data_IF_449493124299
#
_entry.id   IF_449493124299
#
_cell.length_a   1.000
_cell.length_b   1.000
_cell.length_c   1.000
_cell.angle_alpha   90.00
_cell.angle_beta   90.00
_cell.angle_gamma   90.00
#
_symmetry.space_group_name_H-M   'P 1'
#
loop_
_entity.id
_entity.type
_entity.pdbx_description
1 polymer ?
#
# COMPACT_ATOMS: atom_id res chain seq x y z
N UNK A 1 6.40 -20.14 -43.11
CA UNK A 1 6.01 -20.61 -41.56
C UNK A 1 6.18 -19.52 -40.71
N UNK A 2 6.36 -18.38 -41.20
CA UNK A 2 6.29 -17.22 -39.88
C UNK A 2 4.70 -16.80 -39.49
N UNK A 3 3.67 -17.12 -39.92
CA UNK A 3 2.42 -16.72 -39.94
C UNK A 3 2.01 -17.50 -38.73
N UNK A 4 2.02 -18.81 -38.85
CA UNK A 4 1.43 -19.63 -37.72
C UNK A 4 2.21 -19.23 -36.81
N UNK A 5 2.95 -18.81 -36.21
CA UNK A 5 3.76 -18.60 -35.06
C UNK A 5 3.01 -17.18 -34.29
N UNK A 6 2.99 -15.96 -35.39
CA UNK A 6 1.82 -14.89 -34.79
C UNK A 6 0.72 -15.45 -34.11
N UNK A 7 -0.38 -16.13 -34.65
CA UNK A 7 -1.61 -16.86 -34.63
C UNK A 7 -1.73 -17.38 -33.04
N UNK A 8 -0.38 -18.41 -32.81
CA UNK A 8 0.11 -18.98 -31.51
C UNK A 8 0.22 -18.29 -30.51
N UNK A 9 0.85 -17.19 -30.49
CA UNK A 9 1.32 -16.48 -29.57
C UNK A 9 0.00 -15.61 -28.95
N UNK A 10 -0.73 -15.12 -29.95
CA UNK A 10 -1.47 -13.79 -29.66
C UNK A 10 -3.18 -15.17 -29.00
N UNK A 11 -3.47 -16.31 -29.74
CA UNK A 11 -4.26 -17.29 -28.95
C UNK A 11 -4.07 -17.55 -27.52
N UNK A 12 -2.60 -17.80 -27.14
CA UNK A 12 -2.23 -18.08 -25.95
C UNK A 12 -2.71 -16.70 -24.83
N UNK A 13 -2.13 -15.37 -25.24
CA UNK A 13 -2.29 -14.09 -24.76
C UNK A 13 -3.51 -14.00 -24.02
N UNK A 14 -4.32 -14.22 -25.80
CA UNK A 14 -6.26 -14.07 -25.14
C UNK A 14 -6.54 -14.78 -24.55
N UNK A 15 -6.06 -16.03 -24.14
CA UNK A 15 -6.56 -17.22 -23.13
C UNK A 15 -5.96 -16.84 -21.76
N UNK A 16 -4.62 -16.50 -21.59
CA UNK A 16 -4.34 -15.99 -20.63
C UNK A 16 -5.01 -14.79 -20.21
N UNK A 17 -5.79 -13.38 -20.93
CA UNK A 17 -6.47 -12.70 -20.42
C UNK A 17 -8.15 -13.31 -19.97
N UNK A 18 -8.20 -13.78 -20.71
CA UNK A 18 -9.54 -14.80 -20.62
C UNK A 18 -9.47 -15.01 -19.02
N UNK A 19 -8.82 -16.02 -18.64
CA UNK A 19 -7.90 -16.53 -17.63
C UNK A 19 -8.06 -15.55 -15.73
N UNK A 20 -7.41 -14.49 -16.55
CA UNK A 20 -7.20 -13.23 -15.76
C UNK A 20 -8.13 -12.22 -15.40
N UNK A 21 -9.47 -12.77 -16.09
CA UNK A 21 -10.35 -12.00 -15.68
C UNK A 21 -12.18 -12.66 -14.81
N UNK A 22 -11.73 -14.35 -14.71
CA UNK A 22 -12.04 -15.25 -14.16
C UNK A 22 -11.41 -14.72 -12.52
N UNK A 23 -10.13 -14.68 -12.82
CA UNK A 23 -9.57 -14.53 -11.47
C UNK A 23 -10.06 -13.22 -10.77
N UNK A 24 -10.03 -11.64 -11.50
CA UNK A 24 -10.48 -10.50 -10.72
C UNK A 24 -11.99 -10.81 -10.51
N UNK A 25 -12.63 -11.11 -11.10
CA UNK A 25 -14.20 -11.52 -10.66
C UNK A 25 -14.49 -12.44 -9.43
N UNK A 26 -13.41 -13.41 -9.09
CA UNK A 26 -13.66 -14.08 -8.07
C UNK A 26 -13.03 -13.37 -6.53
N UNK A 27 -12.01 -12.76 -7.06
CA UNK A 27 -11.67 -12.11 -5.87
C UNK A 27 -12.49 -10.79 -5.47
N UNK A 28 -13.58 -10.02 -6.33
CA UNK A 28 -14.21 -9.33 -6.66
C UNK A 28 -15.41 -9.87 -5.05
N UNK A 29 -15.76 -11.11 -5.85
CA UNK A 29 -16.56 -12.25 -5.18
C UNK A 29 -16.03 -12.34 -3.68
N UNK A 30 -15.19 -12.34 -3.49
CA UNK A 30 -14.17 -12.82 -2.02
C UNK A 30 -14.55 -11.45 -1.35
N UNK A 31 -14.21 -10.32 -1.76
CA UNK A 31 -14.42 -9.16 -1.03
C UNK A 31 -15.38 -8.37 -1.10
N UNK A 32 -16.65 -9.33 -1.58
CA UNK A 32 -18.12 -8.71 -1.61
C UNK A 32 -18.86 -9.68 -0.02
N UNK A 33 -18.22 -10.65 0.21
CA UNK A 33 -18.72 -11.63 0.99
C UNK A 33 -19.52 -12.12 0.22
N UNK A 34 -19.60 -12.93 -0.84
CA UNK A 34 -20.80 -13.65 -1.72
C UNK A 34 -20.38 -15.15 -0.91
N UNK A 35 -22.39 -15.82 -0.86
CA UNK A 35 -21.69 -16.90 -0.65
C UNK A 35 -20.90 -17.86 -1.42
N UNK A 36 -20.88 -17.89 -2.67
CA UNK A 36 -19.97 -18.93 -3.66
C UNK A 36 -18.55 -18.73 -3.81
N UNK A 37 -18.21 -17.02 -3.00
CA UNK A 37 -16.97 -16.60 -3.20
C UNK A 37 -15.90 -17.64 -2.93
N UNK A 38 -15.94 -18.16 -1.74
CA UNK A 38 -14.94 -19.58 -1.33
C UNK A 38 -14.47 -20.24 -2.22
N UNK A 39 -15.50 -21.01 -3.21
CA UNK A 39 -15.58 -21.69 -4.38
C UNK A 39 -15.15 -21.15 -5.75
N UNK A 40 -15.83 -19.94 -5.77
CA UNK A 40 -15.29 -19.43 -6.95
C UNK A 40 -13.64 -19.24 -7.15
N UNK A 41 -13.27 -18.66 -5.96
CA UNK A 41 -11.78 -18.45 -5.16
C UNK A 41 -10.97 -18.87 -5.51
N UNK A 42 -11.46 -20.37 -5.23
CA UNK A 42 -11.00 -21.47 -5.39
C UNK A 42 -10.61 -22.16 -6.65
N UNK A 43 -11.65 -22.58 -7.24
CA UNK A 43 -11.19 -22.55 -9.05
C UNK A 43 -10.28 -21.47 -9.73
N UNK A 44 -10.51 -19.91 -9.77
CA UNK A 44 -9.42 -19.19 -10.05
C UNK A 44 -8.02 -19.05 -9.55
N UNK A 45 -7.77 -19.34 -8.47
CA UNK A 45 -6.34 -19.53 -8.34
C UNK A 45 -5.84 -21.00 -8.61
N UNK A 46 -6.61 -22.37 -8.90
CA UNK A 46 -6.53 -23.45 -9.63
C UNK A 46 -5.83 -23.23 -10.99
N UNK A 47 -6.86 -22.22 -11.69
CA UNK A 47 -6.23 -22.04 -13.26
C UNK A 47 -5.61 -20.89 -13.03
N UNK A 48 -5.53 -19.92 -12.44
CA UNK A 48 -3.90 -19.33 -12.30
C UNK A 48 -2.74 -20.13 -12.01
N UNK A 49 -2.38 -21.11 -11.13
CA UNK A 49 -1.74 -21.81 -10.97
C UNK A 49 -1.09 -22.79 -12.05
N UNK A 50 -2.38 -23.16 -13.14
CA UNK A 50 -2.18 -23.55 -14.44
C UNK A 50 -1.53 -22.74 -15.19
N UNK A 51 -1.99 -21.48 -15.45
CA UNK A 51 -1.67 -21.16 -16.52
C UNK A 51 0.03 -20.64 -16.44
N UNK A 52 0.79 -19.94 -15.21
CA UNK A 52 1.84 -19.81 -14.79
C UNK A 52 2.98 -21.25 -14.86
N UNK A 53 2.33 -22.23 -14.60
CA UNK A 53 3.03 -23.77 -14.59
C UNK A 53 3.28 -23.83 -16.63
N UNK A 54 2.33 -23.44 -17.13
CA UNK A 54 2.34 -23.64 -18.43
C UNK A 54 3.85 -22.19 -19.39
N UNK A 55 3.58 -20.91 -18.51
CA UNK A 55 4.29 -20.22 -19.05
C UNK A 55 6.08 -20.25 -18.30
N UNK A 56 6.10 -20.91 -17.27
CA UNK A 56 7.22 -21.41 -17.02
C UNK A 56 7.86 -22.74 -17.53
N UNK A 57 6.86 -23.18 -18.45
CA UNK A 57 7.42 -24.35 -19.12
C UNK A 57 7.86 -23.84 -20.56
N UNK A 58 7.08 -23.02 -21.23
CA UNK A 58 7.64 -22.47 -22.52
C UNK A 58 8.59 -21.90 -22.07
N UNK A 59 8.95 -20.83 -20.81
CA UNK A 59 10.07 -19.97 -20.81
C UNK A 59 11.23 -21.07 -20.02
N UNK A 60 11.11 -21.96 -19.96
CA UNK A 60 12.30 -22.98 -19.53
C UNK A 60 12.46 -23.53 -20.75
N UNK A 61 11.51 -24.19 -21.85
CA UNK A 61 12.08 -24.91 -23.06
C UNK A 61 12.61 -23.79 -24.38
N UNK A 62 12.68 -22.61 -24.37
CA UNK A 62 12.81 -21.66 -25.01
C UNK A 62 13.13 -20.47 -24.14
N UNK A 63 14.26 -20.08 -23.73
CA UNK A 63 14.78 -18.80 -22.68
C UNK A 63 14.79 -18.18 -23.74
N UNK A 64 13.95 -17.03 -23.60
CA UNK A 64 13.78 -15.86 -24.48
C UNK A 64 14.53 -15.34 -23.55
N UNK A 65 15.97 -14.57 -24.26
CA UNK A 65 16.75 -13.50 -23.23
C UNK A 65 15.73 -12.45 -23.18
N UNK A 66 15.17 -12.39 -21.96
CA UNK A 66 14.29 -10.77 -21.85
C UNK A 66 15.21 -9.97 -21.91
N UNK A 67 15.59 -9.52 -23.43
CA UNK A 67 15.49 -7.79 -23.72
C UNK A 67 13.97 -7.02 -23.35
N UNK A 68 14.09 -6.26 -22.84
CA UNK A 68 12.94 -5.93 -21.87
C UNK A 68 11.83 -5.48 -22.95
N UNK A 69 10.17 -5.99 -22.62
CA UNK A 69 9.23 -5.33 -23.51
C UNK A 69 9.36 -4.20 -23.36
N UNK A 70 10.24 -3.71 -24.21
CA UNK A 70 10.23 -2.21 -24.66
C UNK A 70 9.17 -2.39 -26.14
N UNK A 71 7.88 -2.01 -26.47
CA UNK A 71 6.91 -2.18 -27.02
C UNK A 71 7.69 -1.27 -27.79
N UNK A 72 8.00 -1.51 -29.65
CA UNK A 72 8.70 -0.80 -30.58
C UNK A 72 7.91 0.29 -31.20
N UNK A 73 7.29 1.02 -30.81
CA UNK A 73 7.70 2.26 -31.78
C UNK A 73 8.66 2.93 -31.99
N UNK A 74 9.57 2.28 -32.67
CA UNK A 74 10.49 2.95 -33.39
C UNK A 74 12.06 2.96 -33.27
N UNK A 75 12.76 2.91 -34.01
CA UNK A 75 14.52 3.55 -33.73
C UNK A 75 15.60 2.54 -32.87
N UNK A 76 16.26 1.80 -33.99
CA UNK A 76 17.53 1.44 -33.17
C UNK A 76 18.32 2.82 -33.21
N UNK A 77 19.19 2.67 -31.72
CA UNK A 77 20.34 3.64 -31.52
C UNK A 77 20.91 3.19 -30.78
N UNK A 78 22.05 2.02 -31.36
CA UNK A 78 23.46 1.12 -31.13
C UNK A 78 24.01 2.52 -29.98
N UNK A 79 24.29 2.82 -29.02
CA UNK A 79 25.23 3.66 -27.87
C UNK A 79 25.74 2.47 -27.05
N UNK A 80 27.24 2.61 -27.20
CA UNK A 80 28.20 2.21 -26.53
C UNK A 80 28.38 2.90 -25.33
N UNK A 81 27.54 3.22 -23.75
CA UNK A 81 27.50 3.73 -22.51
C UNK A 81 26.67 3.15 -21.98
N UNK A 82 27.01 3.13 -20.98
CA UNK A 82 26.40 2.28 -19.33
C UNK A 82 24.86 2.82 -19.41
N UNK A 83 23.81 2.15 -19.87
CA UNK A 83 22.49 1.59 -20.18
C UNK A 83 21.51 2.36 -19.07
N UNK A 84 21.70 1.96 -17.95
CA UNK A 84 21.56 1.54 -16.49
C UNK A 84 21.70 3.13 -16.13
N UNK A 85 22.60 3.95 -16.30
CA UNK A 85 22.64 5.01 -16.05
C UNK A 85 22.06 6.44 -16.60
N UNK A 86 22.17 5.96 -17.79
CA UNK A 86 20.81 6.74 -18.80
C UNK A 86 19.65 6.53 -18.70
N UNK A 87 19.02 5.19 -18.47
CA UNK A 87 17.77 5.26 -17.91
C UNK A 87 17.66 6.01 -16.80
N UNK A 88 18.56 5.35 -15.51
CA UNK A 88 18.32 6.39 -15.13
C UNK A 88 18.06 7.91 -14.36
N UNK A 89 18.99 8.69 -15.45
CA UNK A 89 18.68 9.80 -15.67
C UNK A 89 17.57 10.41 -16.34
N UNK A 90 16.91 9.72 -17.27
CA UNK A 90 15.60 9.75 -17.66
C UNK A 90 14.72 9.57 -17.53
N UNK A 91 14.74 8.51 -16.22
CA UNK A 91 13.58 8.48 -14.87
C UNK A 91 13.65 9.84 -13.81
N UNK A 92 14.62 10.11 -13.88
CA UNK A 92 14.76 11.16 -12.39
C UNK A 92 13.95 12.68 -13.48
N UNK A 93 14.60 12.87 -14.76
CA UNK A 93 14.18 14.05 -15.49
C UNK A 93 12.26 13.45 -15.96
N UNK A 94 12.38 12.46 -16.16
CA UNK A 94 11.01 12.21 -16.60
C UNK A 94 9.55 12.11 -15.24
N UNK A 95 10.41 11.56 -13.74
CA UNK A 95 9.60 11.80 -13.00
C UNK A 95 9.41 13.40 -11.98
N UNK A 96 9.89 14.15 -12.70
CA UNK A 96 9.75 15.61 -12.59
C UNK A 96 10.06 15.75 -11.39
N UNK A 97 11.25 14.72 -10.83
CA UNK A 97 12.53 15.05 -9.75
C UNK A 97 13.39 15.79 -9.20
N UNK A 98 12.80 17.17 -9.69
CA UNK A 98 13.68 18.33 -9.61
C UNK A 98 13.74 18.17 -8.20
N UNK A 99 15.31 19.49 -7.93
CA UNK A 99 15.50 19.36 -6.52
C UNK A 99 14.57 20.05 -5.75
N UNK A 100 14.05 20.95 -6.32
CA UNK A 100 13.22 21.70 -5.43
C UNK A 100 11.84 20.49 -5.16
N UNK A 101 11.37 19.46 -5.78
CA UNK A 101 10.14 19.12 -5.21
C UNK A 101 10.70 18.06 -4.32
N UNK A 102 12.50 17.36 -4.37
CA UNK A 102 12.81 16.33 -3.44
C UNK A 102 12.57 17.83 -1.83
N UNK A 103 13.31 18.86 -1.99
CA UNK A 103 13.18 19.90 -0.53
C UNK A 103 12.21 19.79 -0.02
N UNK A 104 10.76 19.83 -1.18
CA UNK A 104 9.31 20.20 -0.33
C UNK A 104 8.78 18.64 0.06
N UNK A 105 9.33 17.76 -0.22
CA UNK A 105 9.10 16.61 0.34
C UNK A 105 9.55 16.24 1.94
N UNK A 106 10.97 17.12 1.71
CA UNK A 106 12.08 16.96 3.09
C UNK A 106 11.44 17.67 3.96
N UNK A 107 10.72 19.17 4.00
CA UNK A 107 9.95 20.52 4.63
C UNK A 107 8.76 19.51 4.60
N UNK A 108 8.00 18.75 4.35
CA UNK A 108 6.95 18.49 4.32
C UNK A 108 7.15 17.02 5.06
N UNK A 109 7.75 16.07 5.21
CA UNK A 109 8.37 15.35 6.12
C UNK A 109 8.89 15.59 7.34
N UNK A 110 9.37 16.79 7.96
CA UNK A 110 10.19 17.64 8.70
C UNK A 110 8.89 18.40 10.05
N UNK A 111 8.09 18.73 8.60
CA UNK A 111 6.59 19.24 9.42
C UNK A 111 5.69 18.09 10.27
N UNK A 112 5.78 16.82 9.29
CA UNK A 112 4.84 15.45 9.85
C UNK A 112 5.83 15.29 11.06
N UNK A 113 6.89 15.28 11.15
CA UNK A 113 7.62 14.75 12.30
C UNK A 113 7.34 15.80 13.31
N UNK A 114 7.21 17.20 13.26
CA UNK A 114 6.94 18.00 14.13
C UNK A 114 5.39 17.80 14.84
N UNK A 115 4.81 17.96 13.92
CA UNK A 115 3.00 17.34 13.99
C UNK A 115 3.11 16.38 14.93
N UNK A 116 3.35 15.14 14.72
CA UNK A 116 3.64 13.47 15.54
C UNK A 116 4.63 13.68 16.99
N UNK A 117 5.56 14.41 16.94
CA UNK A 117 5.97 15.32 18.17
C UNK A 117 4.66 15.56 18.91
N UNK A 118 4.25 17.15 18.89
CA UNK A 118 3.41 17.41 19.29
C UNK A 118 1.91 16.86 19.32
N UNK A 119 1.53 15.56 18.86
CA UNK A 119 0.89 14.69 19.01
C UNK A 119 1.03 13.71 20.44
N UNK A 120 2.14 13.70 20.03
CA UNK A 120 2.42 13.17 21.61
C UNK A 120 2.84 13.78 22.86
N UNK A 121 3.00 14.90 22.89
CA UNK A 121 2.76 15.96 23.91
C UNK A 121 1.39 16.23 24.59
N UNK A 122 0.36 16.04 23.62
CA UNK A 122 -1.39 16.31 23.61
C UNK A 122 -1.35 15.40 24.31
N UNK A 123 -0.90 13.95 24.04
CA UNK A 123 -1.44 12.99 24.73
C UNK A 123 -1.18 12.97 26.24
N UNK A 124 -0.03 13.53 26.68
CA UNK A 124 0.47 13.82 27.86
C UNK A 124 -0.59 14.84 28.46
N UNK A 125 -0.59 15.39 27.54
CA UNK A 125 -1.18 16.56 28.80
C UNK A 125 -3.35 16.12 28.61
N UNK A 126 -2.89 15.67 27.62
CA UNK A 126 -4.86 15.06 28.08
C UNK A 126 -4.38 13.95 29.23
N UNK A 127 -3.97 13.21 29.72
CA UNK A 127 -3.49 12.28 30.34
C UNK A 127 -3.31 12.77 32.04
N UNK A 128 -2.74 14.32 31.79
CA UNK A 128 -2.41 15.09 33.33
C UNK A 128 -3.92 15.75 33.42
N UNK A 129 -4.29 16.04 32.34
CA UNK A 129 -5.89 16.61 32.38
C UNK A 129 -7.01 15.86 33.07
N UNK A 130 -7.01 14.60 32.35
CA UNK A 130 -7.95 13.74 33.41
C UNK A 130 -7.54 13.48 34.49
N UNK A 131 -6.15 13.46 35.10
CA UNK A 131 -5.82 12.86 36.30
C UNK A 131 -5.89 14.57 37.13
N UNK A 132 -6.02 15.50 36.77
CA UNK A 132 -6.25 16.58 37.41
C UNK A 132 -7.80 16.75 37.91
N UNK A 133 -8.72 16.54 36.65
CA UNK A 133 -10.02 16.55 37.05
C UNK A 133 -10.52 14.95 37.68
N UNK A 134 -9.99 14.16 38.18
CA UNK A 134 -10.05 13.00 38.89
C UNK A 134 -9.49 13.67 40.58
N UNK A 135 -8.60 14.49 40.63
CA UNK A 135 -7.93 15.07 41.77
C UNK A 135 -9.18 15.76 42.65
N UNK A 136 -9.16 17.31 41.00
CA UNK A 136 -10.49 17.78 42.28
C UNK A 136 -11.66 17.23 42.25
N UNK A 137 -11.85 16.21 41.74
CA UNK A 137 -13.09 15.45 42.11
C UNK A 137 -12.87 14.82 43.76
N UNK A 138 -12.09 13.93 43.65
CA UNK A 138 -11.78 13.99 45.43
C UNK A 138 -11.48 14.97 45.68
N UNK A 139 -10.71 16.03 46.00
CA UNK A 139 -10.80 17.64 47.02
C UNK A 139 -12.04 17.88 47.08
N UNK A 140 -12.69 18.00 46.14
CA UNK A 140 -14.50 18.01 46.18
C UNK A 140 -15.16 17.60 47.10
N UNK A 141 -15.04 16.27 47.32
CA UNK A 141 -15.59 15.13 48.05
C UNK A 141 -14.97 15.23 49.88
N UNK A 142 -13.70 15.28 49.82
CA UNK A 142 -12.98 15.13 50.83
C UNK A 142 -13.18 17.13 51.54
N UNK A 143 -13.74 18.14 50.92
CA UNK A 143 -13.97 19.40 51.26
C UNK A 143 -15.42 19.42 51.81
N UNK A 144 -16.42 18.36 51.44
CA UNK A 144 -17.90 18.02 51.40
C UNK A 144 -18.07 17.36 52.82
N UNK A 145 -16.83 16.05 52.98
CA UNK A 145 -16.75 15.63 54.19
C UNK A 145 -16.08 16.45 55.05
N UNK A 146 -15.08 17.55 55.14
CA UNK A 146 -14.81 18.58 56.25
C UNK A 146 -15.82 19.20 56.48
N UNK A 147 -17.03 19.75 55.66
CA UNK A 147 -18.17 20.83 55.72
C UNK A 147 -18.97 19.99 56.70
N UNK A 148 -19.36 18.75 56.94
CA UNK A 148 -19.94 17.36 57.21
C UNK A 148 -19.86 17.59 58.50
N UNK A 149 -18.34 17.34 58.81
CA UNK A 149 -17.76 17.16 60.10
C UNK A 149 -17.63 18.35 60.76
N UNK A 150 -17.96 19.42 60.35
CA UNK A 150 -17.66 20.81 61.18
C UNK A 150 -19.50 21.08 61.61
N UNK A 151 -20.23 20.69 60.55
CA UNK A 151 -21.80 20.87 60.73
C UNK A 151 -21.91 20.12 61.95
N UNK A 152 -21.41 18.82 61.69
CA UNK A 152 -21.49 17.95 63.32
C UNK A 152 -21.34 18.45 64.44
N UNK A 153 -19.62 18.66 64.47
CA UNK A 153 -19.11 19.49 65.40
C UNK A 153 -20.26 20.76 66.32
N UNK A 154 -20.03 21.52 64.98
CA UNK A 154 -21.36 22.80 65.30
C UNK A 154 -22.43 22.67 66.45
N UNK A 155 -23.00 21.45 65.42
CA UNK A 155 -24.02 20.63 66.30
C UNK A 155 -24.41 20.25 67.92
N UNK A 156 -23.31 20.09 68.17
CA UNK A 156 -22.77 19.04 69.40
C UNK A 156 -22.59 20.20 70.29
#
# INVERSE_FOLDING_TARGET
MAHRKRTFLTLIDVLVSAGAAVIIFAAWAKLTHKSYADLMLTIGMWTETAIFLVYAAVEWIKPKRHEEDIQPGEETVTVVGNPALQSMDKMLMEADITPANLKRLGDNFQKLGTTVSQIGEVGDVVKSTSDFSAKTKEATSAMSSLRDAYTTSANT
#
